data_IF_948213377251
#
_entry.id   IF_948213377251
#
_cell.length_a   1.000
_cell.length_b   1.000
_cell.length_c   1.000
_cell.angle_alpha   90.00
_cell.angle_beta   90.00
_cell.angle_gamma   90.00
#
_symmetry.space_group_name_H-M   'P 1'
#
loop_
_entity.id
_entity.type
_entity.pdbx_description
1 polymer ?
#
# COMPACT_ATOMS: atom_id res chain seq x y z
N UNK A 1 10.16 -7.41 2.65
CA UNK A 1 8.88 -8.69 2.88
C UNK A 1 8.12 -7.77 4.55
N UNK A 2 6.54 -7.20 4.48
CA UNK A 2 5.82 -7.03 5.21
C UNK A 2 5.60 -8.01 6.15
N UNK A 3 5.54 -8.24 7.49
CA UNK A 3 5.12 -8.74 7.90
C UNK A 3 3.22 -9.31 8.17
N UNK A 4 2.74 -9.87 8.33
CA UNK A 4 1.29 -10.52 8.30
C UNK A 4 0.64 -9.20 9.36
N UNK A 5 -0.01 -8.54 9.02
CA UNK A 5 -1.18 -7.31 9.83
C UNK A 5 0.39 -5.89 9.79
N UNK A 6 1.27 -5.92 9.57
CA UNK A 6 2.48 -4.85 9.28
C UNK A 6 1.89 -3.66 7.63
N UNK A 7 2.56 -2.88 8.27
CA UNK A 7 2.65 -1.49 7.46
C UNK A 7 3.25 -0.80 7.03
N UNK A 8 3.89 -0.56 5.79
CA UNK A 8 4.99 0.29 5.10
C UNK A 8 5.05 1.58 5.39
N UNK A 9 5.61 2.91 5.66
CA UNK A 9 5.19 4.02 6.10
C UNK A 9 6.56 4.74 5.32
N UNK A 10 6.04 5.25 4.41
CA UNK A 10 7.32 6.41 3.75
C UNK A 10 7.12 7.77 4.05
N UNK A 11 7.92 8.36 4.74
CA UNK A 11 8.17 9.89 4.58
C UNK A 11 8.86 10.50 3.66
N UNK A 12 8.42 11.61 3.02
CA UNK A 12 8.85 12.31 1.20
C UNK A 12 8.52 13.54 1.36
N UNK A 13 8.70 14.19 0.22
CA UNK A 13 8.54 15.53 0.30
C UNK A 13 7.15 15.53 -0.83
N UNK A 14 6.88 16.38 -1.10
CA UNK A 14 5.48 16.75 -1.56
C UNK A 14 5.77 16.23 -3.48
N UNK A 15 6.82 16.76 -3.55
CA UNK A 15 7.02 16.67 -4.93
C UNK A 15 7.53 15.46 -5.49
N UNK A 16 7.97 14.60 -4.60
CA UNK A 16 8.15 13.18 -4.54
C UNK A 16 7.16 12.03 -4.74
N UNK A 17 7.03 11.94 -6.15
CA UNK A 17 5.69 10.60 -6.00
C UNK A 17 6.45 8.60 -5.24
N UNK A 18 5.84 8.59 -4.04
CA UNK A 18 6.53 7.13 -4.07
C UNK A 18 6.03 6.20 -4.58
N UNK A 19 6.61 5.23 -5.29
CA UNK A 19 6.59 4.16 -6.17
C UNK A 19 5.28 3.26 -5.80
N UNK A 20 4.19 3.27 -6.90
CA UNK A 20 3.38 2.25 -6.18
C UNK A 20 3.27 0.88 -7.17
N UNK A 21 4.19 0.67 -8.02
CA UNK A 21 4.39 -0.41 -8.84
C UNK A 21 4.79 -1.68 -7.97
N UNK A 22 4.80 -1.97 -6.50
CA UNK A 22 4.94 -3.12 -5.95
C UNK A 22 3.05 -4.30 -6.11
N UNK A 23 3.56 -5.08 -6.45
CA UNK A 23 2.88 -6.19 -6.60
C UNK A 23 2.25 -6.38 -5.65
N UNK A 24 3.05 -7.10 -4.25
CA UNK A 24 2.57 -7.31 -2.95
C UNK A 24 2.10 -6.32 -1.78
N UNK A 25 2.41 -5.07 -2.14
CA UNK A 25 1.91 -3.91 -1.37
C UNK A 25 1.21 -3.00 -1.93
N UNK A 26 0.50 -2.31 -1.67
CA UNK A 26 -0.36 -1.00 -2.34
C UNK A 26 -0.75 0.31 -1.38
N UNK A 27 -0.23 1.48 -1.98
CA UNK A 27 -0.58 2.71 -1.19
C UNK A 27 -2.22 2.82 -1.33
N UNK A 28 -2.40 2.45 -0.15
CA UNK A 28 -3.78 3.05 1.30
C UNK A 28 -4.02 4.12 0.95
N UNK A 29 -3.48 5.35 2.03
CA UNK A 29 -3.20 6.45 1.98
C UNK A 29 -1.95 7.30 1.84
N UNK A 30 -2.60 8.86 1.89
CA UNK A 30 -1.26 9.48 2.23
C UNK A 30 -1.82 11.14 2.05
N UNK A 31 -1.07 11.09 3.81
CA UNK A 31 -1.27 12.37 4.41
C UNK A 31 -0.09 13.49 4.62
N UNK A 32 -0.35 14.25 4.57
CA UNK A 32 0.58 15.96 5.01
C UNK A 32 0.98 16.01 6.29
N UNK A 33 1.64 16.26 6.53
CA UNK A 33 2.80 16.38 7.95
C UNK A 33 2.92 18.13 7.56
N UNK A 34 2.87 19.03 8.03
CA UNK A 34 3.93 20.17 7.53
C UNK A 34 4.59 19.92 5.95
N UNK A 35 5.93 20.19 5.86
CA UNK A 35 6.14 20.25 5.09
C UNK A 35 6.31 18.62 4.06
N UNK A 36 6.19 17.79 4.96
CA UNK A 36 6.53 16.48 4.12
C UNK A 36 5.21 15.81 4.37
N UNK A 37 5.08 14.32 3.29
CA UNK A 37 3.90 13.73 3.39
C UNK A 37 4.60 12.49 3.70
N UNK A 38 3.48 11.65 4.10
CA UNK A 38 3.53 10.26 4.53
C UNK A 38 2.54 9.70 4.20
N UNK A 39 3.36 8.36 3.16
CA UNK A 39 2.41 7.32 2.33
C UNK A 39 2.41 6.44 2.93
N UNK A 40 1.35 5.76 3.30
CA UNK A 40 1.29 4.18 4.06
C UNK A 40 0.39 2.91 3.09
N UNK A 41 1.18 2.23 3.15
CA UNK A 41 1.34 0.66 2.63
C UNK A 41 0.87 -0.66 3.37
N UNK A 42 0.17 -1.15 2.42
CA UNK A 42 -0.44 -2.21 3.05
C UNK A 42 0.04 -3.53 2.27
N UNK A 43 -0.27 -4.54 2.80
CA UNK A 43 -0.04 -5.56 2.12
C UNK A 43 -1.42 -5.58 1.21
N UNK A 44 -1.09 -6.37 -0.58
CA UNK A 44 -2.21 -6.24 -1.38
C UNK A 44 -3.10 -7.18 -0.74
N UNK A 45 -4.61 -7.32 -0.40
CA UNK A 45 -5.47 -8.43 0.30
C UNK A 45 -5.73 -9.39 -1.56
N UNK A 46 -5.35 -10.53 -1.17
CA UNK A 46 -5.55 -11.69 -2.14
C UNK A 46 -7.03 -11.54 -1.84
N UNK A 47 -7.81 -10.91 -2.85
CA UNK A 47 -9.49 -11.61 -2.75
C UNK A 47 -8.77 -12.74 -3.53
N UNK A 48 -9.17 -13.79 -2.67
CA UNK A 48 -9.67 -15.19 -3.43
C UNK A 48 -10.16 -15.03 -4.21
N UNK A 49 -9.90 -15.10 -5.71
CA UNK A 49 -10.93 -15.56 -6.46
C UNK A 49 -11.81 -16.99 -5.83
N UNK A 50 -13.22 -16.31 -5.51
CA UNK A 50 -14.08 -17.78 -5.94
C UNK A 50 -13.82 -18.00 -6.95
N UNK A 51 -13.32 -19.05 -7.29
CA UNK A 51 -13.58 -19.52 -8.62
C UNK A 51 -15.07 -19.84 -8.84
N UNK A 52 -15.57 -19.57 -9.58
CA UNK A 52 -16.96 -20.02 -9.87
C UNK A 52 -17.06 -21.45 -10.58
N UNK A 53 -16.85 -22.50 -9.57
CA UNK A 53 -17.43 -23.63 -9.51
C UNK A 53 -18.96 -23.75 -9.19
N UNK A 54 -19.63 -23.60 -10.20
CA UNK A 54 -21.17 -24.14 -10.04
C UNK A 54 -21.40 -25.20 -10.65
N UNK A 55 -21.92 -26.13 -10.24
CA UNK A 55 -22.20 -27.75 -10.43
C UNK A 55 -23.60 -27.07 -11.85
#
# INVERSE_FOLDING_TARGET
>A
MLIAGGRLIIKHFEKVKPPDCFEKIKLCDTRRYGNSMLSFYSAAVETKSEEGEKI
#
